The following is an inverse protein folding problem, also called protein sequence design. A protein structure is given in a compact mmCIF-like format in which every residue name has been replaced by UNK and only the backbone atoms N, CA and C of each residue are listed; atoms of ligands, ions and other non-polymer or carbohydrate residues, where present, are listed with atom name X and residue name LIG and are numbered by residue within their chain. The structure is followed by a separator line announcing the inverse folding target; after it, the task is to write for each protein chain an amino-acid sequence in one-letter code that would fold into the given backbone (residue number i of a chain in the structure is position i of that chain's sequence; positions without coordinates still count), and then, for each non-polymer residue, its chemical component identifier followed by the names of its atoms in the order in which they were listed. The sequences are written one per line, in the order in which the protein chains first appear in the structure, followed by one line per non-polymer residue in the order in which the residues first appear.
data_IF_992091079032
#
_entry.id   IF_992091079032
#
_cell.length_a   1.000
_cell.length_b   1.000
_cell.length_c   1.000
_cell.angle_alpha   90.00
_cell.angle_beta   90.00
_cell.angle_gamma   90.00
#
_symmetry.space_group_name_H-M   'P 1'
#
loop_
_entity.id
_entity.type
_entity.pdbx_description
1 polymer ?
#
# COMPACT_ATOMS: atom_id res chain seq x y z
N UNK A 1 -5.72 16.55 16.59
CA UNK A 1 -6.37 15.15 16.63
C UNK A 1 -7.98 16.08 15.94
N UNK A 2 -8.19 14.92 14.76
CA UNK A 2 -9.39 14.72 14.06
C UNK A 2 -10.87 14.53 15.02
N UNK A 3 -12.18 15.25 15.02
CA UNK A 3 -13.15 14.70 15.50
C UNK A 3 -14.20 14.05 14.90
N UNK A 4 -15.13 13.30 15.01
CA UNK A 4 -16.33 12.98 14.21
C UNK A 4 -17.80 13.24 15.34
N UNK A 5 -18.54 14.72 14.55
CA UNK A 5 -19.50 14.29 15.20
C UNK A 5 -20.82 14.00 14.54
N UNK A 6 -21.26 12.71 15.33
CA UNK A 6 -22.71 12.22 14.68
C UNK A 6 -23.71 12.62 15.57
N UNK A 7 -24.54 13.52 14.27
CA UNK A 7 -26.00 13.54 14.94
C UNK A 7 -26.79 12.66 14.47
N UNK A 8 -27.46 11.84 15.05
CA UNK A 8 -28.38 10.88 15.00
C UNK A 8 -29.95 10.96 14.34
N UNK A 9 -30.97 10.16 14.55
CA UNK A 9 -32.14 10.42 14.13
C UNK A 9 -32.84 9.67 12.64
N UNK A 10 -32.32 9.36 12.22
CA UNK A 10 -33.02 8.64 10.60
C UNK A 10 -32.33 7.56 9.93
N UNK A 11 -32.70 6.78 9.40
CA UNK A 11 -32.11 6.03 8.79
C UNK A 11 -31.42 5.91 7.41
N UNK A 12 -30.59 5.48 7.51
CA UNK A 12 -29.57 5.45 5.99
C UNK A 12 -30.28 4.85 4.55
N UNK A 13 -30.60 5.66 3.50
CA UNK A 13 -30.55 5.45 2.10
C UNK A 13 -29.52 5.45 1.37
N UNK A 14 -29.66 5.03 0.31
CA UNK A 14 -28.50 5.18 -0.52
C UNK A 14 -27.30 4.14 -1.24
N UNK A 15 -26.59 3.68 -1.80
CA UNK A 15 -25.48 3.01 -2.90
C UNK A 15 -24.38 3.86 -2.68
N UNK A 16 -23.28 3.08 -2.19
CA UNK A 16 -22.09 3.47 -1.95
C UNK A 16 -21.10 2.61 -2.76
N UNK A 17 -19.98 3.06 -3.77
CA UNK A 17 -19.38 2.19 -4.17
C UNK A 17 -18.14 1.50 -3.01
N UNK A 18 -17.83 0.22 -3.00
CA UNK A 18 -16.44 -0.18 -1.86
C UNK A 18 -15.67 -0.55 -2.57
N UNK A 19 -14.30 0.45 -2.40
CA UNK A 19 -12.69 0.14 -3.27
C UNK A 19 -12.25 -1.17 -2.51
N UNK A 20 -11.18 -1.96 -2.95
CA UNK A 20 -10.63 -3.14 -2.64
C UNK A 20 -10.26 -2.75 -0.83
N UNK A 21 -10.61 -4.48 -1.02
CA UNK A 21 -10.01 -5.49 0.12
C UNK A 21 -8.72 -4.79 0.67
N UNK A 22 -8.42 -4.11 1.76
CA UNK A 22 -6.87 -3.73 2.30
C UNK A 22 -6.14 -4.77 2.69
N UNK A 23 -6.08 -6.43 3.11
CA UNK A 23 -5.89 -7.47 3.71
C UNK A 23 -5.38 -7.73 1.72
N UNK A 24 -6.14 -7.45 0.79
CA UNK A 24 -5.26 -8.04 -0.53
C UNK A 24 -4.39 -7.20 -0.88
N UNK A 25 -4.93 -5.53 -1.17
CA UNK A 25 -3.93 -4.65 -1.36
C UNK A 25 -2.65 -4.53 -0.84
N UNK A 26 -2.40 -4.86 0.54
CA UNK A 26 -1.32 -4.27 0.85
C UNK A 26 -0.13 -5.25 0.64
N UNK A 27 -0.31 -7.08 0.55
CA UNK A 27 0.73 -8.27 0.23
C UNK A 27 0.93 -7.94 -1.30
N UNK A 28 -0.12 -7.73 -2.45
CA UNK A 28 -0.34 -7.54 -3.26
C UNK A 28 0.98 -5.99 -4.10
N UNK A 29 1.08 -5.28 -3.10
CA UNK A 29 2.10 -4.28 -3.34
C UNK A 29 3.38 -4.83 -3.07
N UNK A 30 3.52 -5.36 -2.05
CA UNK A 30 5.10 -5.84 -1.84
C UNK A 30 5.40 -7.08 -2.88
N UNK A 31 4.36 -7.51 -3.28
CA UNK A 31 4.83 -8.15 -4.80
C UNK A 31 5.53 -7.47 -5.87
N UNK A 32 5.20 -6.71 -6.09
CA UNK A 32 6.04 -5.39 -6.90
C UNK A 32 7.46 -5.88 -6.80
N UNK A 33 7.86 -5.97 -5.79
CA UNK A 33 10.16 -6.14 -5.59
C UNK A 33 9.88 -7.00 -6.43
N UNK A 34 9.22 -8.50 -6.87
CA UNK A 34 9.25 -9.87 -7.45
C UNK A 34 9.73 -9.53 -8.90
N UNK A 35 9.41 -8.32 -9.09
CA UNK A 35 9.63 -7.93 -10.65
C UNK A 35 10.43 -6.91 -10.83
N UNK A 36 11.00 -6.51 -12.25
CA UNK A 36 11.44 -5.56 -12.51
C UNK A 36 10.46 -4.22 -13.41
N UNK A 37 9.70 -5.55 -14.03
CA UNK A 37 8.61 -4.65 -15.01
C UNK A 37 7.13 -3.88 -13.74
N UNK A 38 6.78 -3.51 -14.53
CA UNK A 38 5.72 -2.00 -14.15
C UNK A 38 4.59 -3.07 -12.88
N UNK A 39 3.87 -3.34 -11.96
CA UNK A 39 2.73 -4.04 -11.83
C UNK A 39 1.69 -2.83 -11.53
N UNK A 40 0.60 -3.09 -12.03
CA UNK A 40 -0.33 -2.47 -12.11
C UNK A 40 -1.40 -2.96 -11.25
N UNK A 41 -1.73 -2.20 -9.85
CA UNK A 41 -3.19 -2.46 -9.14
C UNK A 41 -4.03 -1.45 -9.44
N UNK A 42 -5.08 -2.14 -9.79
CA UNK A 42 -6.45 -1.83 -9.93
C UNK A 42 -7.40 -1.71 -8.48
N UNK A 43 -8.42 -0.72 -8.45
CA UNK A 43 -9.52 -0.78 -6.88
C UNK A 43 -8.57 -0.54 -5.65
N UNK A 44 -7.25 -0.25 -5.79
CA UNK A 44 -6.55 0.45 -5.09
C UNK A 44 -7.48 1.09 -3.56
N UNK A 45 -7.27 0.73 -2.12
CA UNK A 45 -8.36 1.42 -1.12
C UNK A 45 -7.46 3.05 -0.92
N UNK A 46 -7.83 4.09 -0.53
CA UNK A 46 -7.62 5.21 -0.09
C UNK A 46 -6.94 4.86 1.83
N UNK A 47 -6.28 4.40 2.38
CA UNK A 47 -6.14 4.16 3.66
C UNK A 47 -4.60 4.70 3.89
N UNK A 48 -4.36 4.49 5.17
CA UNK A 48 -3.18 5.28 5.93
C UNK A 48 -2.12 4.55 5.83
N UNK A 49 -2.63 2.73 6.02
CA UNK A 49 -1.84 1.38 5.76
C UNK A 49 -0.89 1.54 4.49
N UNK A 50 -2.28 2.12 3.13
CA UNK A 50 -1.32 2.05 1.67
C UNK A 50 0.05 3.11 1.92
N UNK A 51 -0.73 4.25 2.12
CA UNK A 51 0.36 5.17 1.99
C UNK A 51 1.85 4.96 2.44
N UNK A 52 1.51 4.38 4.11
CA UNK A 52 3.03 4.06 4.87
C UNK A 52 3.66 3.10 4.14
N UNK A 53 2.94 1.68 3.26
CA UNK A 53 3.41 0.73 2.86
C UNK A 53 3.92 1.33 1.19
N UNK A 54 3.65 2.34 1.01
CA UNK A 54 4.19 3.33 -0.45
C UNK A 54 5.36 4.31 -0.04
N UNK A 55 5.43 4.25 1.22
CA UNK A 55 6.71 4.85 1.97
C UNK A 55 8.11 3.59 2.04
N UNK A 56 7.27 2.87 2.78
CA UNK A 56 8.13 1.50 2.91
C UNK A 56 8.88 1.07 1.81
N UNK A 57 8.38 0.97 0.32
CA UNK A 57 8.20 0.16 -0.54
C UNK A 57 9.41 1.60 -1.56
N UNK A 58 8.93 2.86 -1.41
CA UNK A 58 10.16 3.59 -1.77
C UNK A 58 11.48 3.69 -1.24
N UNK A 59 11.68 3.47 0.17
CA UNK A 59 13.14 2.89 0.56
C UNK A 59 13.66 2.04 -0.28
N UNK A 60 13.22 0.68 -0.59
CA UNK A 60 13.68 -0.22 -1.42
C UNK A 60 13.60 0.05 -2.88
N UNK A 61 13.10 1.46 -3.42
CA UNK A 61 13.67 1.97 -4.63
C UNK A 61 12.05 1.78 -5.53
N UNK A 62 11.13 1.49 -4.89
CA UNK A 62 9.74 1.57 -5.58
C UNK A 62 9.15 2.61 -5.98
N UNK A 63 9.00 2.70 -7.34
CA UNK A 63 8.43 4.17 -7.93
C UNK A 63 7.21 3.28 -7.81
N UNK A 64 6.49 4.62 -7.42
CA UNK A 64 4.80 4.47 -7.69
C UNK A 64 3.94 5.88 -8.45
N UNK A 65 2.97 5.40 -9.52
CA UNK A 65 2.00 6.09 -9.96
C UNK A 65 1.01 6.13 -9.79
N UNK A 66 -0.30 7.03 -9.89
CA UNK A 66 -1.64 6.87 -9.53
C UNK A 66 -1.95 7.98 -11.48
N UNK A 67 -2.89 6.61 -11.49
CA UNK A 67 -3.65 6.89 -12.89
C UNK A 67 -4.62 7.96 -12.45
N UNK A 68 -4.36 9.09 -13.35
CA UNK A 68 -5.75 10.48 -12.93
C UNK A 68 -7.11 9.90 -12.97
N UNK A 69 -8.03 10.42 -12.28
CA UNK A 69 -9.04 10.52 -12.14
C UNK A 69 -10.09 10.26 -14.08
N UNK A 70 -11.19 9.88 -13.84
CA UNK A 70 -11.71 9.49 -14.92
C UNK A 70 -12.74 9.87 -14.95
N UNK A 71 -13.71 10.88 -16.13
CA UNK A 71 -14.79 11.24 -16.25
C UNK A 71 -16.11 10.00 -15.70
N UNK A 72 -16.83 10.83 -14.08
CA UNK A 72 -17.85 9.80 -14.04
C UNK A 72 -17.09 8.72 -12.68
N UNK A 73 -15.59 8.73 -12.23
CA UNK A 73 -15.44 8.14 -11.18
C UNK A 73 -15.68 8.89 -10.12
N UNK A 74 -16.44 8.18 -8.90
CA UNK A 74 -16.44 8.58 -7.52
C UNK A 74 -15.78 8.64 -7.06
N UNK A 75 -15.23 9.52 -5.93
CA UNK A 75 -14.08 10.07 -5.01
C UNK A 75 -14.02 8.59 -3.61
N UNK A 76 -15.37 8.26 -4.33
CA UNK A 76 -15.44 6.61 -2.91
C UNK A 76 -14.91 5.63 -3.56
N UNK A 77 -14.87 5.24 -4.81
CA UNK A 77 -13.88 4.70 -6.04
C UNK A 77 -12.53 4.69 -5.68
N UNK A 78 -12.07 2.89 -5.97
CA UNK A 78 -10.78 2.35 -5.74
C UNK A 78 -9.81 3.31 -6.61
N UNK A 79 -8.63 3.10 -6.53
CA UNK A 79 -7.61 3.95 -7.38
C UNK A 79 -6.94 2.92 -8.17
N UNK A 80 -6.33 3.46 -9.53
CA UNK A 80 -5.19 2.24 -10.11
C UNK A 80 -3.68 3.26 -9.65
N UNK A 81 -2.89 2.00 -9.09
CA UNK A 81 -2.06 2.29 -8.85
C UNK A 81 -0.66 1.52 -9.25
N UNK A 82 0.36 1.98 -10.00
CA UNK A 82 1.44 1.41 -10.65
C UNK A 82 2.91 1.45 -10.10
N UNK A 83 3.26 0.22 -9.33
CA UNK A 83 4.74 0.16 -8.77
C UNK A 83 5.60 -0.51 -9.86
N UNK A 84 6.77 0.41 -9.56
CA UNK A 84 8.32 -0.52 -10.84
C UNK A 84 9.00 -0.36 -9.62
N UNK A 85 10.12 -1.62 -9.13
CA UNK A 85 11.18 -1.65 -8.76
C UNK A 85 12.25 -2.28 -9.60
N UNK A 86 12.74 -1.26 -10.96
CA UNK A 86 13.27 -2.11 -11.57
C UNK A 86 14.64 -1.86 -11.31
N UNK A 87 15.28 -1.76 -10.16
CA UNK A 87 16.35 -1.84 -9.57
C UNK A 87 15.93 -1.35 -8.04
N UNK A 88 16.55 -2.54 -7.29
CA UNK A 88 16.33 -2.58 -5.58
C UNK A 88 17.63 -1.91 -4.81
N UNK A 89 17.57 -0.54 -4.54
CA UNK A 89 18.51 0.27 -4.03
C UNK A 89 18.82 0.07 -2.51
N UNK A 90 17.95 -0.22 -1.82
CA UNK A 90 18.19 -0.70 -0.28
C UNK A 90 17.76 -2.48 -0.10
N UNK A 91 18.36 -3.29 0.86
CA UNK A 91 17.57 -4.27 1.23
C UNK A 91 17.40 -4.43 2.81
N UNK A 92 17.61 -3.03 3.29
CA UNK A 92 17.39 -2.57 5.07
C UNK A 92 15.70 -2.03 5.03
N UNK A 93 15.15 -2.72 5.33
CA UNK A 93 13.77 -2.23 5.96
C UNK A 93 13.80 -1.37 7.69
N UNK A 94 14.09 -0.10 7.64
CA UNK A 94 14.52 0.80 8.84
C UNK A 94 13.41 0.37 9.80
N UNK A 95 13.66 0.09 11.38
CA UNK A 95 13.10 0.42 12.44
C UNK A 95 11.66 1.24 12.50
N UNK A 96 12.16 2.51 11.87
CA UNK A 96 11.32 3.67 12.10
C UNK A 96 10.15 3.27 11.32
N UNK A 97 10.05 2.48 10.32
CA UNK A 97 9.06 2.37 9.02
C UNK A 97 8.38 1.38 9.67
N UNK A 98 9.29 -0.15 10.13
CA UNK A 98 8.32 -0.98 10.09
C UNK A 98 7.94 -1.09 11.62
N UNK A 99 8.40 -0.66 12.04
CA UNK A 99 7.19 -0.27 13.91
C UNK A 99 5.85 -0.29 13.41
N UNK A 100 5.76 0.71 12.75
CA UNK A 100 4.13 1.57 12.62
C UNK A 100 3.34 0.65 11.96
N UNK A 101 3.87 -0.50 11.48
CA UNK A 101 2.69 -1.58 10.66
C UNK A 101 3.53 -2.56 10.64
N UNK A 102 2.49 -3.66 11.13
CA UNK A 102 2.97 -5.07 10.97
C UNK A 102 3.30 -6.04 9.95
N UNK A 103 2.30 -5.58 8.75
CA UNK A 103 2.39 -6.27 7.43
C UNK A 103 3.95 -5.93 6.84
N UNK A 104 4.46 -4.58 7.66
CA UNK A 104 5.94 -4.27 6.38
C UNK A 104 6.82 -5.38 6.41
N UNK A 105 6.65 -6.34 7.83
CA UNK A 105 7.61 -7.38 7.69
C UNK A 105 7.45 -8.08 6.27
N UNK A 106 6.35 -8.64 5.85
CA UNK A 106 6.41 -9.19 4.35
C UNK A 106 7.39 -8.85 3.14
N UNK A 107 8.01 -7.70 3.49
CA UNK A 107 8.74 -6.88 2.22
C UNK A 107 10.16 -7.79 2.47
N UNK A 108 10.55 -8.87 3.60
CA UNK A 108 11.56 -9.68 3.85
C UNK A 108 11.62 -11.00 2.58
N UNK A 109 10.61 -11.71 2.56
CA UNK A 109 10.09 -12.54 1.25
C UNK A 109 10.50 -12.24 -0.14
N UNK A 110 10.26 -10.93 -0.64
CA UNK A 110 10.18 -10.59 -2.08
C UNK A 110 11.65 -10.06 -2.02
N UNK A 111 12.53 -9.62 -0.95
CA UNK A 111 13.86 -9.02 -1.40
C UNK A 111 15.17 -10.33 -1.03
N UNK A 112 14.61 -10.91 0.15
CA UNK A 112 15.85 -12.53 0.03
C UNK A 112 15.41 -12.95 -1.32
N UNK A 113 14.10 -13.25 -1.82
CA UNK A 113 13.84 -13.75 -3.00
C UNK A 113 14.94 -13.62 -4.22
N UNK A 114 15.21 -11.93 -4.62
CA UNK A 114 15.67 -11.28 -5.74
C UNK A 114 16.88 -10.81 -5.64
N UNK A 115 17.18 -10.54 -4.11
CA UNK A 115 18.43 -9.96 -3.63
C UNK A 115 19.74 -10.62 -3.00
N UNK A 116 19.21 -11.99 -2.69
CA UNK A 116 19.68 -12.91 -1.76
C UNK A 116 20.02 -12.87 -0.37
N UNK A 117 19.69 -11.24 0.56
CA UNK A 117 19.87 -11.11 1.72
C UNK A 117 18.79 -9.70 2.13
N UNK A 118 18.08 -9.90 3.23
CA UNK A 118 17.34 -8.64 3.72
C UNK A 118 17.75 -8.15 4.60
N UNK A 119 17.41 -7.05 5.58
CA UNK A 119 17.56 -6.78 7.22
C UNK A 119 16.23 -6.10 6.93
N UNK A 120 15.03 -6.77 8.09
CA UNK A 120 13.51 -6.47 8.50
C UNK A 120 14.13 -6.69 9.55
N UNK A 121 13.50 -5.29 10.55
CA UNK A 121 13.41 -5.04 11.92
C UNK A 121 12.03 -5.64 12.14
N UNK A 122 12.16 -6.76 13.50
CA UNK A 122 10.94 -7.18 13.86
C UNK A 122 9.62 -6.04 14.08
N UNK A 123 8.95 -6.53 13.59
CA UNK A 123 7.57 -5.62 14.43
C UNK A 123 7.25 -5.81 16.11
N UNK A 124 6.98 -4.46 16.53
CA UNK A 124 6.83 -4.74 17.54
C UNK A 124 5.51 -5.43 18.03
N UNK A 125 4.70 -5.49 19.46
CA UNK A 125 3.74 -6.24 20.28
C UNK A 125 3.08 -4.76 19.65
#
# INVERSE_FOLDING_TARGET
MDKIKIAGGGPLNGVIPISGAKNAALPLMIASLLTRDTLTLANMPLLADVTQLERILGNHGVDFAISGKRSGQSESAGRTVHFTARDIVDTTAPYELVSRMRASFWVLAPLVARMGAARVSLPGG
#
